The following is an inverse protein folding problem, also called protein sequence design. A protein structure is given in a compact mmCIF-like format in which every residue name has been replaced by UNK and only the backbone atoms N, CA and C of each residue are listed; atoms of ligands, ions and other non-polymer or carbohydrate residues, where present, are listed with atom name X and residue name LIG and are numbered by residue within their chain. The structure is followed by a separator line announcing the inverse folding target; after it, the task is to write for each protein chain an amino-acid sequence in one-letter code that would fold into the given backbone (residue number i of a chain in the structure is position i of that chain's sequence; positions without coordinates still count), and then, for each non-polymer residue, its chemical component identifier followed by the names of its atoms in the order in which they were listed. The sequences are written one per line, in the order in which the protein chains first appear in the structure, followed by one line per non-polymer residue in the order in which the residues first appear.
data_IF_576559414464
#
_entry.id   IF_576559414464
#
_cell.length_a   1.000
_cell.length_b   1.000
_cell.length_c   1.000
_cell.angle_alpha   90.00
_cell.angle_beta   90.00
_cell.angle_gamma   90.00
#
_symmetry.space_group_name_H-M   'P 1'
#
loop_
_entity.id
_entity.type
_entity.pdbx_description
1 polymer ?
#
# COMPACT_ATOMS: atom_id res chain seq x y z
N UNK A 1 14.20 -11.64 -26.70
CA UNK A 1 13.11 -12.60 -25.90
C UNK A 1 12.12 -11.59 -26.08
N UNK A 2 11.55 -10.73 -27.31
CA UNK A 2 9.89 -10.31 -27.38
C UNK A 2 9.58 -10.31 -28.62
N UNK A 3 9.94 -11.18 -29.64
CA UNK A 3 8.99 -11.48 -31.12
C UNK A 3 8.39 -12.54 -30.90
N UNK A 4 8.96 -13.54 -29.92
CA UNK A 4 8.16 -14.81 -29.81
C UNK A 4 6.75 -14.64 -28.62
N UNK A 5 6.53 -13.84 -27.67
CA UNK A 5 5.51 -13.72 -27.50
C UNK A 5 4.70 -12.89 -28.14
N UNK A 6 4.66 -11.90 -28.60
CA UNK A 6 3.62 -10.92 -29.35
C UNK A 6 3.42 -11.51 -30.82
N UNK A 7 4.44 -12.68 -31.05
CA UNK A 7 3.45 -13.46 -32.28
C UNK A 7 2.68 -14.70 -31.73
N UNK A 8 2.95 -14.96 -30.32
CA UNK A 8 2.12 -15.82 -30.02
C UNK A 8 0.35 -15.27 -29.57
N UNK A 9 0.81 -14.01 -28.91
CA UNK A 9 -0.52 -13.09 -28.68
C UNK A 9 -1.57 -12.42 -29.67
N UNK A 10 -0.29 -12.23 -30.88
CA UNK A 10 -1.55 -11.99 -32.18
C UNK A 10 -2.34 -13.24 -32.67
N UNK A 11 -1.80 -14.09 -32.81
CA UNK A 11 -2.23 -15.78 -33.22
C UNK A 11 -3.27 -15.96 -32.47
N UNK A 12 -3.57 -15.50 -30.98
CA UNK A 12 -4.58 -16.09 -29.65
C UNK A 12 -6.05 -15.28 -29.97
N UNK A 13 -5.18 -13.67 -30.30
CA UNK A 13 -6.21 -12.76 -31.15
C UNK A 13 -7.03 -12.81 -31.86
N UNK A 14 -6.41 -13.03 -32.85
CA UNK A 14 -7.16 -13.84 -34.01
C UNK A 14 -7.96 -14.88 -34.02
N UNK A 15 -8.13 -15.83 -33.41
CA UNK A 15 -8.60 -16.73 -33.03
C UNK A 15 -9.68 -16.54 -32.72
N UNK A 16 -9.81 -15.38 -31.34
CA UNK A 16 -11.04 -15.00 -30.50
C UNK A 16 -11.60 -13.92 -31.27
N UNK A 17 -10.85 -13.13 -32.22
CA UNK A 17 -12.16 -12.27 -33.21
C UNK A 17 -12.53 -13.35 -34.30
N UNK A 18 -12.15 -14.40 -34.72
CA UNK A 18 -13.12 -15.15 -35.53
C UNK A 18 -13.99 -15.54 -34.69
N UNK A 19 -14.30 -16.12 -33.40
CA UNK A 19 -15.56 -16.81 -32.78
C UNK A 19 -16.40 -15.52 -32.16
N UNK A 20 -15.56 -14.41 -32.05
CA UNK A 20 -16.19 -12.42 -31.76
C UNK A 20 -17.40 -12.83 -33.15
N UNK A 21 -17.11 -12.65 -34.21
CA UNK A 21 -17.23 -12.12 -35.54
C UNK A 21 -18.56 -12.90 -35.98
N UNK A 22 -18.58 -14.28 -35.57
CA UNK A 22 -19.98 -15.26 -35.70
C UNK A 22 -21.11 -14.59 -34.93
N UNK A 23 -20.48 -13.76 -34.39
CA UNK A 23 -21.75 -13.87 -33.32
C UNK A 23 -21.99 -12.33 -33.19
N UNK A 24 -21.48 -11.39 -34.22
CA UNK A 24 -21.52 -10.02 -33.87
C UNK A 24 -22.62 -9.64 -34.56
N UNK A 25 -23.82 -10.59 -35.69
CA UNK A 25 -24.90 -10.08 -35.85
C UNK A 25 -25.98 -9.81 -34.71
N UNK A 26 -25.67 -10.46 -33.61
CA UNK A 26 -26.14 -10.56 -32.18
C UNK A 26 -25.89 -9.18 -31.77
N UNK A 27 -25.14 -8.13 -31.52
CA UNK A 27 -24.69 -7.25 -31.59
C UNK A 27 -25.51 -6.07 -31.95
N UNK A 28 -25.97 -4.71 -31.04
CA UNK A 28 -26.11 -3.81 -31.97
C UNK A 28 -25.44 -2.71 -32.29
N UNK A 29 -25.33 -2.24 -33.49
CA UNK A 29 -24.34 -1.21 -34.38
C UNK A 29 -22.93 -2.10 -34.98
N UNK A 30 -22.57 -2.90 -34.65
CA UNK A 30 -21.48 -3.88 -35.14
C UNK A 30 -21.56 -3.60 -36.71
N UNK A 31 -22.95 -3.79 -37.48
CA UNK A 31 -22.89 -4.39 -38.73
C UNK A 31 -22.19 -2.30 -39.44
N UNK A 32 -22.40 -2.05 -38.99
CA UNK A 32 -22.02 -0.63 -39.40
C UNK A 32 -20.25 -0.49 -39.18
N UNK A 33 -19.68 -0.92 -38.25
CA UNK A 33 -17.94 -0.91 -38.36
C UNK A 33 -17.20 -2.00 -39.57
N UNK A 34 -17.04 -1.19 -40.79
CA UNK A 34 -16.14 -1.63 -41.84
C UNK A 34 -15.02 -2.84 -41.69
N UNK A 35 -13.87 -1.77 -40.50
CA UNK A 35 -12.56 -2.29 -39.70
C UNK A 35 -13.17 -3.42 -39.18
N UNK A 36 -12.57 -5.12 -39.19
CA UNK A 36 -12.61 -6.13 -38.75
C UNK A 36 -12.47 -6.19 -37.13
N UNK A 37 -11.18 -5.45 -37.14
CA UNK A 37 -10.79 -5.10 -35.68
C UNK A 37 -10.77 -4.43 -34.64
N UNK A 38 -11.45 -3.10 -35.39
CA UNK A 38 -12.52 -2.35 -34.91
C UNK A 38 -13.77 -3.17 -34.76
N UNK A 39 -14.65 -3.73 -35.59
CA UNK A 39 -15.77 -4.16 -35.37
C UNK A 39 -15.57 -5.60 -33.91
N UNK A 40 -14.39 -6.61 -34.05
CA UNK A 40 -14.01 -7.39 -33.30
C UNK A 40 -13.94 -6.75 -31.70
N UNK A 41 -13.35 -5.74 -31.30
CA UNK A 41 -12.99 -5.23 -30.09
C UNK A 41 -14.31 -4.49 -29.31
N UNK A 42 -15.09 -3.88 -30.88
CA UNK A 42 -16.57 -3.33 -30.55
C UNK A 42 -17.35 -4.45 -29.59
N UNK A 43 -17.70 -5.20 -30.62
CA UNK A 43 -18.60 -5.99 -29.86
C UNK A 43 -18.37 -7.21 -28.99
N UNK A 44 -16.58 -7.15 -28.67
CA UNK A 44 -15.99 -7.36 -27.13
C UNK A 44 -16.33 -6.94 -26.45
N UNK A 45 -16.34 -5.58 -25.97
CA UNK A 45 -16.81 -4.40 -25.38
C UNK A 45 -18.44 -4.70 -24.91
N UNK A 46 -18.87 -5.14 -26.38
CA UNK A 46 -20.81 -5.01 -25.90
C UNK A 46 -20.98 -6.01 -25.60
N UNK A 47 -20.25 -7.48 -25.76
CA UNK A 47 -20.67 -8.84 -25.20
C UNK A 47 -20.71 -8.96 -23.69
N UNK A 48 -19.43 -7.99 -23.17
CA UNK A 48 -18.89 -8.38 -21.96
C UNK A 48 -19.46 -7.30 -21.42
N UNK A 49 -20.52 -6.39 -21.72
CA UNK A 49 -21.01 -5.92 -21.26
C UNK A 49 -22.82 -6.50 -20.32
N UNK A 50 -23.16 -7.77 -21.53
CA UNK A 50 -24.17 -8.46 -21.16
C UNK A 50 -24.16 -9.15 -19.97
N UNK A 51 -25.01 -9.19 -19.26
CA UNK A 51 -25.06 -10.14 -17.98
C UNK A 51 -26.23 -11.17 -18.09
N UNK A 52 -26.45 -11.08 -19.28
CA UNK A 52 -27.45 -12.42 -19.85
C UNK A 52 -26.73 -13.23 -20.23
N UNK A 53 -25.65 -13.48 -20.98
CA UNK A 53 -25.37 -14.82 -21.11
C UNK A 53 -23.89 -14.76 -20.79
N UNK A 54 -23.31 -15.67 -20.03
CA UNK A 54 -22.09 -15.89 -19.29
C UNK A 54 -21.10 -15.78 -20.54
N UNK A 55 -21.31 -16.95 -21.12
CA UNK A 55 -20.89 -17.53 -22.37
C UNK A 55 -20.25 -16.16 -23.26
N UNK A 56 -21.19 -15.60 -23.76
CA UNK A 56 -20.51 -14.01 -24.61
C UNK A 56 -19.86 -13.25 -23.57
N UNK A 57 -19.99 -13.07 -22.59
CA UNK A 57 -19.42 -12.12 -21.57
C UNK A 57 -17.88 -12.61 -21.39
N UNK A 58 -17.93 -13.75 -21.08
CA UNK A 58 -16.34 -14.26 -21.05
C UNK A 58 -15.50 -14.50 -22.45
N UNK A 59 -16.27 -15.14 -23.35
CA UNK A 59 -15.38 -14.68 -24.60
C UNK A 59 -15.00 -12.99 -25.02
N UNK A 60 -15.92 -12.60 -24.43
CA UNK A 60 -15.93 -10.57 -24.61
C UNK A 60 -14.66 -10.32 -24.28
N UNK A 61 -14.41 -10.67 -22.92
CA UNK A 61 -13.36 -10.50 -21.99
C UNK A 61 -12.03 -11.31 -22.18
N UNK A 62 -12.15 -12.22 -22.54
CA UNK A 62 -11.05 -12.89 -23.38
C UNK A 62 -10.13 -12.27 -24.63
N UNK A 63 -11.22 -11.60 -25.67
CA UNK A 63 -10.80 -10.86 -26.29
C UNK A 63 -10.02 -9.63 -26.33
N UNK A 64 -10.64 -8.82 -25.13
CA UNK A 64 -10.41 -7.59 -24.43
C UNK A 64 -8.68 -7.93 -24.51
N UNK A 65 -9.08 -8.72 -23.51
CA UNK A 65 -7.37 -9.35 -22.37
C UNK A 65 -6.52 -9.55 -23.51
N UNK A 66 -6.86 -10.07 -24.97
CA UNK A 66 -5.69 -11.08 -25.80
C UNK A 66 -5.49 -9.81 -26.55
N UNK A 67 -6.50 -8.57 -27.10
CA UNK A 67 -6.64 -7.76 -28.05
C UNK A 67 -5.01 -6.33 -27.29
N UNK A 68 -5.01 -6.36 -25.62
CA UNK A 68 -4.42 -5.37 -25.29
C UNK A 68 -3.16 -6.01 -24.80
N UNK A 69 -2.97 -7.15 -25.17
CA UNK A 69 -1.24 -7.98 -24.86
C UNK A 69 -0.72 -7.31 -26.54
N UNK A 70 -1.37 -7.08 -27.31
CA UNK A 70 -1.02 -6.43 -28.57
C UNK A 70 -0.88 -5.23 -28.75
N UNK A 71 0.25 -4.45 -28.28
CA UNK A 71 1.15 -3.20 -28.37
C UNK A 71 0.25 -2.14 -29.55
N UNK A 72 -0.13 -2.46 -30.99
CA UNK A 72 -0.75 -1.80 -31.49
C UNK A 72 -2.20 -1.51 -30.73
N UNK A 73 -2.92 -2.28 -30.61
CA UNK A 73 -3.86 -2.44 -30.20
C UNK A 73 -4.36 -1.75 -28.87
N UNK A 74 -3.53 -1.71 -28.01
CA UNK A 74 -3.52 -1.11 -26.41
C UNK A 74 -4.73 0.25 -26.32
N UNK A 75 -4.14 1.19 -26.88
CA UNK A 75 -5.05 2.24 -26.94
C UNK A 75 -6.03 2.59 -27.40
N UNK A 76 -6.33 2.14 -28.81
CA UNK A 76 -7.85 1.51 -29.34
C UNK A 76 -8.82 0.71 -28.38
N UNK A 77 -8.28 -0.45 -27.44
CA UNK A 77 -8.63 -1.40 -26.52
C UNK A 77 -9.55 -0.43 -25.48
N UNK A 78 -8.70 0.55 -25.12
CA UNK A 78 -9.10 1.55 -23.65
C UNK A 78 -9.67 2.60 -24.30
N UNK A 79 -9.65 3.20 -25.50
CA UNK A 79 -10.56 4.21 -26.01
C UNK A 79 -12.00 3.66 -26.69
N UNK A 80 -11.93 2.38 -26.83
CA UNK A 80 -13.40 1.82 -27.46
C UNK A 80 -14.01 1.42 -25.86
N UNK A 81 -13.28 0.80 -24.83
CA UNK A 81 -13.73 0.58 -23.45
C UNK A 81 -14.55 2.05 -22.77
N UNK A 82 -13.64 3.08 -22.46
CA UNK A 82 -14.22 4.30 -22.19
C UNK A 82 -15.69 4.70 -22.97
N UNK A 83 -15.43 4.70 -24.20
CA UNK A 83 -16.30 5.34 -25.09
C UNK A 83 -17.68 4.59 -24.63
N UNK A 84 -17.82 3.18 -24.65
CA UNK A 84 -19.03 2.34 -24.40
C UNK A 84 -19.12 2.17 -23.07
N UNK A 85 -18.97 2.08 -22.14
CA UNK A 85 -18.87 1.84 -20.78
C UNK A 85 -18.96 2.83 -19.82
N UNK A 86 -19.36 3.00 -18.40
CA UNK A 86 -19.13 3.80 -17.37
C UNK A 86 -19.53 2.64 -16.18
N UNK A 87 -19.37 3.70 -14.85
CA UNK A 87 -19.65 3.31 -13.64
C UNK A 87 -18.77 1.86 -13.41
N UNK A 88 -19.86 1.14 -13.26
CA UNK A 88 -19.05 -0.44 -12.19
C UNK A 88 -18.57 -1.60 -14.00
N UNK A 89 -19.46 -1.18 -14.74
CA UNK A 89 -19.23 -2.00 -15.81
C UNK A 89 -17.65 -1.47 -16.54
N UNK A 90 -17.18 -0.55 -17.02
CA UNK A 90 -15.80 0.57 -16.84
C UNK A 90 -15.07 -0.37 -15.97
N UNK A 91 -14.78 -0.93 -14.80
CA UNK A 91 -13.83 -1.21 -14.06
C UNK A 91 -14.07 -2.57 -14.46
N UNK A 92 -14.98 -3.30 -14.83
CA UNK A 92 -14.80 -4.60 -14.89
C UNK A 92 -14.24 -4.94 -16.24
N UNK A 93 -14.23 -3.87 -17.25
CA UNK A 93 -13.85 -4.08 -18.81
C UNK A 93 -12.23 -4.08 -18.39
N UNK A 94 -11.73 -2.42 -17.60
CA UNK A 94 -10.42 -2.28 -17.00
C UNK A 94 -9.74 -3.39 -16.97
N UNK A 95 -10.44 -4.23 -15.65
CA UNK A 95 -9.46 -5.14 -14.84
C UNK A 95 -9.43 -6.43 -15.49
N UNK A 96 -10.62 -6.75 -16.71
CA UNK A 96 -10.24 -7.87 -17.30
C UNK A 96 -9.37 -7.77 -18.35
N UNK A 97 -9.38 -6.27 -18.88
CA UNK A 97 -8.30 -6.44 -20.05
C UNK A 97 -6.96 -6.49 -19.40
N UNK A 98 -7.15 -5.28 -18.28
CA UNK A 98 -5.33 -5.52 -17.91
C UNK A 98 -5.72 -5.50 -16.32
N UNK A 99 -5.17 -6.45 -15.32
CA UNK A 99 -5.52 -6.34 -13.77
C UNK A 99 -3.99 -5.95 -13.37
N UNK A 100 -3.52 -5.12 -14.08
CA UNK A 100 -1.92 -4.23 -13.20
C UNK A 100 -2.06 -3.08 -13.11
N UNK A 101 -1.50 -2.22 -12.94
CA UNK A 101 -1.28 -0.47 -12.23
C UNK A 101 -1.96 -0.16 -13.52
N UNK A 102 -2.78 0.82 -13.25
CA UNK A 102 -3.66 1.84 -14.37
C UNK A 102 -2.52 2.80 -15.02
N UNK A 103 -1.88 2.72 -16.15
CA UNK A 103 -0.56 3.41 -16.85
C UNK A 103 -1.70 4.69 -17.07
N UNK A 104 -0.56 5.92 -16.80
CA UNK A 104 -1.29 7.94 -17.37
C UNK A 104 -2.47 7.32 -18.24
N UNK A 105 -2.55 7.16 -19.32
CA UNK A 105 -3.48 7.72 -20.16
C UNK A 105 -4.68 7.09 -19.43
N UNK A 106 -5.05 5.70 -18.82
CA UNK A 106 -6.40 5.25 -18.31
C UNK A 106 -6.56 6.17 -16.86
N UNK A 107 -5.45 6.36 -16.08
CA UNK A 107 -5.99 7.41 -15.48
C UNK A 107 -6.29 8.93 -15.62
N UNK A 108 -5.83 9.34 -17.03
CA UNK A 108 -6.78 10.51 -17.07
C UNK A 108 -8.19 10.29 -17.36
N UNK A 109 -8.12 9.73 -18.46
CA UNK A 109 -9.44 9.11 -18.83
C UNK A 109 -10.90 8.92 -18.12
N UNK A 110 -9.69 8.53 -16.77
CA UNK A 110 -11.01 8.01 -15.40
C UNK A 110 -11.41 9.25 -14.85
N UNK A 111 -10.46 10.64 -14.58
CA UNK A 111 -10.87 11.91 -14.15
C UNK A 111 -12.31 11.75 -14.17
N UNK A 112 -13.27 11.88 -15.49
CA UNK A 112 -14.63 11.92 -15.18
C UNK A 112 -15.49 11.41 -14.55
N UNK A 113 -15.19 9.88 -14.45
CA UNK A 113 -15.76 8.82 -14.14
C UNK A 113 -15.67 8.49 -12.88
N UNK A 114 -14.98 9.47 -12.12
CA UNK A 114 -14.55 8.84 -10.37
C UNK A 114 -16.45 8.59 -9.87
N UNK A 115 -16.80 9.58 -10.15
CA UNK A 115 -18.33 10.09 -9.47
C UNK A 115 -19.01 8.73 -9.42
N UNK A 116 -19.58 8.62 -10.66
CA UNK A 116 -20.56 7.30 -11.48
C UNK A 116 -20.15 5.99 -11.02
N UNK A 117 -18.44 5.99 -10.97
CA UNK A 117 -17.97 4.64 -10.65
C UNK A 117 -18.09 4.53 -9.02
N UNK A 118 -18.11 5.81 -8.33
CA UNK A 118 -18.45 5.84 -6.89
C UNK A 118 -19.63 5.30 -6.46
N UNK A 119 -20.90 5.83 -7.08
CA UNK A 119 -22.06 5.84 -6.96
C UNK A 119 -22.88 4.35 -7.33
N UNK A 120 -22.00 3.86 -7.88
CA UNK A 120 -22.61 2.43 -8.93
C UNK A 120 -22.13 1.38 -8.06
N UNK A 121 -20.83 1.80 -7.12
CA UNK A 121 -20.38 1.09 -5.96
C UNK A 121 -20.64 0.93 -4.50
N UNK A 122 -21.20 2.30 -4.22
CA UNK A 122 -22.22 2.33 -3.65
C UNK A 122 -23.70 1.49 -3.54
N UNK A 123 -23.98 1.59 -4.41
CA UNK A 123 -25.00 0.97 -4.57
C UNK A 123 -25.43 -0.51 -4.60
N UNK A 124 -23.45 -1.12 -4.91
CA UNK A 124 -23.24 -2.25 -4.98
C UNK A 124 -23.37 -2.77 -3.65
N UNK A 125 -22.86 -1.85 -3.02
CA UNK A 125 -22.69 -2.34 -1.21
C UNK A 125 -23.80 -2.76 -1.03
N UNK A 126 -25.11 -1.77 -0.83
CA UNK A 126 -25.98 -1.33 -0.42
C UNK A 126 -26.95 -2.60 -0.60
N UNK A 127 -27.08 -3.10 -1.90
CA UNK A 127 -27.72 -3.93 -2.73
C UNK A 127 -27.15 -5.49 -1.96
N UNK A 128 -25.85 -5.37 -1.35
CA UNK A 128 -25.35 -6.92 -1.32
C UNK A 128 -25.97 -6.68 1.13
N UNK A 129 -26.00 -5.12 1.27
CA UNK A 129 -26.44 -5.46 3.13
C UNK A 129 -27.71 -5.73 2.83
N UNK A 130 -28.51 -5.63 1.74
CA UNK A 130 -29.93 -5.58 1.92
C UNK A 130 -30.69 -6.70 1.45
N UNK A 131 -29.64 -7.40 0.23
CA UNK A 131 -30.48 -8.50 -0.12
C UNK A 131 -28.72 -9.47 -0.87
N UNK A 132 -28.18 -10.35 0.17
CA UNK A 132 -26.86 -11.01 0.03
C UNK A 132 -27.03 -11.57 -1.12
N UNK A 133 -26.24 -11.30 -2.56
CA UNK A 133 -26.54 -11.92 -3.64
C UNK A 133 -24.88 -12.98 -4.07
N UNK A 134 -24.10 -12.80 -3.06
CA UNK A 134 -23.03 -13.52 -3.27
C UNK A 134 -21.58 -12.49 -4.42
N UNK A 135 -21.86 -10.71 -4.29
CA UNK A 135 -21.21 -10.58 -5.18
C UNK A 135 -19.88 -9.78 -4.85
N UNK A 136 -19.59 -10.74 -3.80
CA UNK A 136 -17.84 -10.58 -3.25
C UNK A 136 -16.64 -10.22 -4.10
N UNK A 137 -16.83 -11.01 -5.10
CA UNK A 137 -15.67 -11.17 -6.17
C UNK A 137 -15.93 -9.77 -6.97
N UNK A 138 -16.87 -9.09 -6.82
CA UNK A 138 -16.74 -7.88 -8.10
C UNK A 138 -16.95 -6.76 -6.93
N UNK A 139 -16.96 -6.69 -5.44
CA UNK A 139 -16.74 -5.64 -4.66
C UNK A 139 -15.23 -5.72 -4.25
N UNK A 140 -14.38 -6.52 -4.60
CA UNK A 140 -12.93 -6.67 -4.06
C UNK A 140 -12.23 -6.34 -5.13
N UNK A 141 -12.76 -7.05 -6.70
CA UNK A 141 -12.29 -6.52 -8.12
C UNK A 141 -12.45 -4.81 -7.96
N UNK A 142 -13.24 -4.23 -7.72
CA UNK A 142 -13.47 -2.87 -7.45
C UNK A 142 -12.52 -2.10 -6.41
N UNK A 143 -12.71 -2.78 -5.30
CA UNK A 143 -11.77 -1.88 -4.27
C UNK A 143 -10.46 -2.17 -4.59
N UNK A 144 -9.83 -3.47 -5.47
CA UNK A 144 -8.24 -3.75 -5.83
C UNK A 144 -8.16 -2.38 -6.88
N UNK A 145 -8.75 -2.30 -8.01
CA UNK A 145 -8.81 -1.30 -8.89
C UNK A 145 -8.62 -0.13 -8.27
N UNK A 146 -9.35 0.32 -7.52
CA UNK A 146 -9.47 1.79 -6.76
C UNK A 146 -8.14 1.96 -5.99
N UNK A 147 -7.44 0.73 -5.68
CA UNK A 147 -6.09 0.63 -5.02
C UNK A 147 -5.22 1.10 -6.23
N UNK A 148 -5.18 0.32 -6.96
CA UNK A 148 -4.28 0.57 -8.10
C UNK A 148 -4.44 1.70 -8.80
N UNK A 149 -5.30 2.67 -8.80
CA UNK A 149 -5.70 3.90 -8.79
C UNK A 149 -4.46 4.67 -7.95
N UNK A 150 -5.04 4.62 -6.90
CA UNK A 150 -3.86 5.79 -6.16
C UNK A 150 -2.64 5.26 -5.83
N UNK A 151 -2.11 4.32 -6.15
CA UNK A 151 -0.71 3.68 -6.06
C UNK A 151 -0.48 4.19 -7.29
N UNK A 152 -1.10 4.09 -8.69
CA UNK A 152 -0.78 4.41 -10.17
C UNK A 152 -0.33 6.06 -9.92
N UNK A 153 -1.23 6.81 -9.45
CA UNK A 153 -1.40 8.61 -9.12
C UNK A 153 0.02 9.06 -8.83
N UNK A 154 0.91 8.07 -7.63
CA UNK A 154 1.78 8.33 -6.91
C UNK A 154 3.12 7.96 -7.87
N UNK A 155 2.96 6.55 -8.25
CA UNK A 155 4.23 6.38 -9.07
C UNK A 155 4.47 7.23 -10.32
N UNK A 156 3.22 8.19 -10.83
CA UNK A 156 3.35 8.65 -12.03
C UNK A 156 3.38 10.10 -12.12
N UNK A 157 3.48 10.48 -10.46
CA UNK A 157 2.73 12.23 -9.93
C UNK A 157 4.59 13.00 -10.04
N UNK A 158 5.25 12.40 -10.50
CA UNK A 158 6.62 13.24 -11.25
C UNK A 158 6.48 13.08 -12.87
N UNK A 159 5.66 12.40 -13.63
CA UNK A 159 5.74 12.06 -15.11
C UNK A 159 5.04 12.76 -15.78
N UNK A 160 3.71 13.30 -15.35
CA UNK A 160 2.40 13.87 -15.45
C UNK A 160 1.48 14.69 -14.95
N UNK A 161 1.50 15.92 -15.08
CA UNK A 161 -0.19 16.32 -14.27
C UNK A 161 -1.02 15.86 -14.76
N UNK A 162 -1.50 15.18 -14.00
CA UNK A 162 -2.55 14.32 -13.62
C UNK A 162 -3.25 14.47 -12.64
N UNK A 163 -4.08 15.52 -12.69
CA UNK A 163 -5.04 16.19 -11.68
C UNK A 163 -5.74 14.91 -10.55
N UNK A 164 -5.47 14.74 -9.83
CA UNK A 164 -5.24 13.94 -8.32
C UNK A 164 -6.48 14.50 -6.94
N UNK A 165 -7.08 15.67 -7.58
CA UNK A 165 -7.59 16.03 -6.33
C UNK A 165 -9.53 15.59 -6.18
N UNK A 166 -9.29 14.98 -7.91
CA UNK A 166 -11.04 14.51 -7.78
C UNK A 166 -11.31 12.71 -7.09
N UNK A 167 -10.34 12.29 -7.63
CA UNK A 167 -9.70 10.91 -7.47
C UNK A 167 -9.88 10.96 -5.61
N UNK A 168 -9.10 12.09 -4.66
CA UNK A 168 -8.93 12.05 -3.37
C UNK A 168 -10.76 12.42 -2.76
N UNK A 169 -11.26 13.26 -3.57
CA UNK A 169 -12.30 13.65 -3.21
C UNK A 169 -13.22 12.23 -3.27
N UNK A 170 -13.63 11.67 -4.44
CA UNK A 170 -14.32 10.78 -4.85
C UNK A 170 -13.71 9.76 -3.40
N UNK A 171 -12.45 9.08 -3.02
CA UNK A 171 -12.28 8.23 -2.06
C UNK A 171 -12.53 8.47 -0.96
N UNK A 172 -12.54 9.46 -0.44
CA UNK A 172 -13.30 10.48 1.15
C UNK A 172 -14.48 10.20 0.90
N UNK A 173 -15.17 10.56 -0.48
CA UNK A 173 -16.63 10.34 -0.26
C UNK A 173 -17.27 8.81 -0.29
N UNK A 174 -16.47 7.97 -1.40
CA UNK A 174 -16.51 6.09 -0.99
C UNK A 174 -16.36 5.95 0.53
N UNK A 175 -15.84 6.04 1.19
CA UNK A 175 -15.01 5.41 2.63
C UNK A 175 -16.18 5.79 3.30
N UNK A 176 -16.43 7.45 3.05
CA UNK A 176 -17.50 7.94 4.50
C UNK A 176 -18.78 7.05 4.19
N UNK A 177 -18.88 6.97 2.87
CA UNK A 177 -20.50 6.13 2.90
C UNK A 177 -20.10 4.85 2.86
N UNK A 178 -19.33 4.20 2.60
CA UNK A 178 -19.07 2.57 3.34
C UNK A 178 -19.51 2.42 4.52
N UNK A 179 -18.64 3.51 5.15
CA UNK A 179 -18.67 3.28 6.79
C UNK A 179 -20.24 3.61 7.40
N UNK A 180 -21.11 4.77 6.61
CA UNK A 180 -22.45 5.17 7.08
C UNK A 180 -22.90 4.14 6.80
N UNK A 181 -23.20 3.31 5.79
CA UNK A 181 -24.52 2.32 4.94
C UNK A 181 -23.98 0.88 5.81
N UNK A 182 -22.86 0.84 6.82
CA UNK A 182 -22.83 -0.85 7.14
C UNK A 182 -22.29 -1.67 6.52
N UNK A 183 -21.24 -1.47 5.40
CA UNK A 183 -20.43 -2.64 4.50
C UNK A 183 -20.28 -3.93 5.00
N UNK A 184 -20.44 -4.79 3.81
CA UNK A 184 -19.87 -6.39 4.51
C UNK A 184 -18.70 -6.23 4.67
N UNK A 185 -18.55 -7.11 5.75
CA UNK A 185 -17.19 -7.40 6.00
C UNK A 185 -15.97 -7.49 4.53
N UNK A 186 -16.43 -8.71 3.92
CA UNK A 186 -15.05 -8.62 2.72
C UNK A 186 -15.15 -7.15 1.84
N UNK A 187 -16.27 -6.27 2.06
CA UNK A 187 -16.16 -5.23 1.52
C UNK A 187 -14.93 -4.32 2.07
N UNK A 188 -14.94 -4.13 4.05
CA UNK A 188 -14.25 -3.76 4.81
C UNK A 188 -12.82 -4.06 4.66
N UNK A 189 -13.01 -5.34 4.13
CA UNK A 189 -11.44 -5.28 3.98
C UNK A 189 -10.37 -5.01 2.22
N UNK A 190 -11.16 -4.16 2.04
CA UNK A 190 -11.02 -2.99 0.73
C UNK A 190 -10.73 -1.95 0.90
N UNK A 191 -11.58 -1.82 2.03
CA UNK A 191 -12.04 -0.33 2.27
C UNK A 191 -10.76 -0.02 3.29
N UNK A 192 -10.58 -0.56 4.22
CA UNK A 192 -9.05 -0.26 4.84
C UNK A 192 -7.89 -0.12 4.44
N UNK A 193 -7.65 -1.02 3.15
CA UNK A 193 -6.26 -0.93 2.26
C UNK A 193 -6.57 0.81 1.09
N UNK A 194 -7.50 0.76 1.34
CA UNK A 194 -8.19 1.97 0.10
C UNK A 194 -7.22 3.24 1.27
N UNK A 195 -8.29 3.06 2.48
CA UNK A 195 -7.98 4.18 3.39
C UNK A 195 -6.13 4.21 4.12
N UNK A 196 -5.87 3.09 3.93
CA UNK A 196 -4.43 2.91 4.47
C UNK A 196 -3.31 3.36 3.14
N UNK A 197 -3.84 3.15 2.15
CA UNK A 197 -3.72 4.09 0.69
C UNK A 197 -3.13 6.02 0.87
N UNK A 198 -4.56 5.61 1.25
CA UNK A 198 -5.08 7.41 1.59
C UNK A 198 -4.04 8.29 2.28
N UNK A 199 -3.91 7.37 3.56
CA UNK A 199 -2.96 7.96 4.90
C UNK A 199 -1.76 8.33 4.03
N UNK A 200 -1.18 7.06 3.68
CA UNK A 200 0.31 7.03 2.67
C UNK A 200 0.20 8.40 2.08
N UNK A 201 -0.75 8.97 1.26
CA UNK A 201 -0.81 9.80 0.28
C UNK A 201 -0.94 11.21 0.61
N UNK A 202 -2.00 11.34 1.67
CA UNK A 202 -2.41 13.01 2.46
C UNK A 202 -0.81 13.19 3.33
N UNK A 203 -0.41 12.02 4.24
CA UNK A 203 0.43 12.51 5.00
C UNK A 203 2.00 12.42 4.76
N UNK A 204 2.64 11.46 3.39
CA UNK A 204 4.02 11.28 3.63
C UNK A 204 4.28 11.28 2.15
N UNK A 205 5.30 11.79 1.86
CA UNK A 205 6.01 12.31 0.16
C UNK A 205 6.43 11.30 -0.11
N UNK A 206 7.02 10.11 0.43
CA UNK A 206 6.91 8.46 -0.62
C UNK A 206 6.84 7.88 0.01
N UNK A 207 6.25 6.43 -0.11
CA UNK A 207 5.82 5.60 0.10
C UNK A 207 6.84 4.63 0.67
N UNK A 208 8.04 4.71 0.44
CA UNK A 208 9.25 4.18 1.03
C UNK A 208 10.33 5.05 1.46
N UNK A 209 11.31 4.82 2.04
CA UNK A 209 12.83 5.04 2.39
C UNK A 209 13.23 6.15 3.24
N UNK A 210 11.93 7.52 3.25
CA UNK A 210 12.13 8.22 4.11
C UNK A 210 10.81 9.17 4.75
N UNK A 211 10.66 8.99 6.00
CA UNK A 211 9.21 9.35 6.60
C UNK A 211 9.22 10.72 6.63
N UNK A 212 9.80 11.67 5.47
CA UNK A 212 9.03 13.00 5.22
C UNK A 212 7.41 13.07 5.44
N UNK A 213 7.29 13.40 6.40
CA UNK A 213 5.84 14.03 6.82
C UNK A 213 5.67 15.41 5.67
N UNK A 214 4.44 14.88 4.86
CA UNK A 214 4.38 16.06 3.63
C UNK A 214 3.36 17.08 3.99
N UNK A 215 3.65 18.21 3.82
CA UNK A 215 1.91 19.21 3.99
C UNK A 215 1.16 19.33 2.88
N UNK A 216 0.72 18.61 3.41
CA UNK A 216 -0.99 18.60 2.85
C UNK A 216 -1.63 19.56 3.28
N UNK A 217 -2.93 20.12 3.05
CA UNK A 217 -4.00 20.69 3.35
C UNK A 217 -4.45 20.44 4.84
N UNK A 218 -4.90 21.16 5.81
CA UNK A 218 -5.15 21.09 7.11
C UNK A 218 -6.18 20.43 6.98
N UNK A 219 -7.28 20.88 6.26
CA UNK A 219 -8.97 19.97 6.10
C UNK A 219 -8.73 18.74 5.80
N UNK A 220 -7.73 18.40 4.28
CA UNK A 220 -7.74 17.03 3.69
C UNK A 220 -7.07 16.51 4.90
N UNK A 221 -6.16 16.52 5.38
CA UNK A 221 -5.82 15.86 7.10
C UNK A 221 -6.58 15.30 7.66
N UNK A 222 -7.63 16.34 8.42
CA UNK A 222 -8.29 16.38 9.34
C UNK A 222 -9.62 15.37 8.52
N UNK A 223 -9.88 15.37 7.37
CA UNK A 223 -10.98 14.38 7.00
C UNK A 223 -10.69 13.28 6.50
N UNK A 224 -9.10 12.71 6.26
CA UNK A 224 -8.24 11.32 6.35
C UNK A 224 -8.33 10.91 7.76
N UNK A 225 -7.61 11.80 8.97
CA UNK A 225 -7.76 11.44 9.83
C UNK A 225 -9.36 11.07 10.79
N UNK A 226 -10.29 12.05 10.38
CA UNK A 226 -11.82 11.33 11.08
C UNK A 226 -12.31 9.97 10.54
N UNK A 227 -11.50 9.76 8.83
CA UNK A 227 -12.09 8.72 8.24
C UNK A 227 -12.09 7.48 9.48
N UNK A 228 -10.26 7.62 9.69
CA UNK A 228 -9.48 6.80 10.95
C UNK A 228 -10.11 6.48 12.30
N UNK A 229 -10.56 7.50 12.63
CA UNK A 229 -11.33 7.47 14.03
C UNK A 229 -12.72 7.01 13.53
N UNK A 230 -13.55 7.36 13.02
CA UNK A 230 -14.63 7.01 12.38
C UNK A 230 -14.50 5.22 12.42
N UNK A 231 -13.78 4.62 11.58
CA UNK A 231 -12.97 3.02 11.69
C UNK A 231 -12.73 2.51 12.46
N UNK A 232 -12.66 3.43 13.89
CA UNK A 232 -12.02 2.87 15.43
C UNK A 232 -13.13 2.63 16.02
N UNK A 233 -14.38 3.70 15.86
CA UNK A 233 -15.77 3.19 16.60
C UNK A 233 -16.55 2.47 16.01
N UNK A 234 -16.58 2.24 14.50
CA UNK A 234 -16.85 1.07 14.43
C UNK A 234 -16.32 -0.33 14.51
N UNK A 235 -14.74 -0.72 14.67
CA UNK A 235 -14.21 -2.19 15.15
C UNK A 235 -14.87 -2.01 16.66
N UNK A 236 -15.05 -1.06 17.64
CA UNK A 236 -14.90 -1.29 19.14
C UNK A 236 -16.37 -1.00 19.17
N UNK A 237 -17.42 -0.82 18.21
CA UNK A 237 -18.71 -1.18 18.35
C UNK A 237 -19.33 -2.36 17.96
N UNK A 238 -18.54 -3.07 16.96
CA UNK A 238 -19.09 -4.78 16.67
C UNK A 238 -17.76 -5.65 17.77
N UNK A 239 -17.71 -5.81 18.65
CA UNK A 239 -16.78 -6.49 19.13
C UNK A 239 -17.09 -7.97 19.27
N UNK A 240 -16.55 -8.84 18.37
CA UNK A 240 -17.00 -10.52 18.79
C UNK A 240 -18.45 -10.91 18.53
N UNK A 241 -18.69 -10.47 16.79
CA UNK A 241 -20.17 -11.54 16.32
C UNK A 241 -18.99 -12.87 16.37
N UNK A 242 -19.35 -13.78 17.08
CA UNK A 242 -18.94 -14.97 16.80
C UNK A 242 -18.79 -15.63 15.43
N UNK A 243 -19.59 -15.07 14.84
CA UNK A 243 -20.07 -15.84 13.30
C UNK A 243 -19.53 -14.39 12.25
N UNK A 244 -18.25 -13.65 13.09
CA UNK A 244 -17.95 -12.60 11.87
C UNK A 244 -16.79 -13.17 12.30
N UNK A 245 -15.65 -13.51 11.04
CA UNK A 245 -14.00 -13.86 11.03
C UNK A 245 -13.80 -13.11 10.50
N UNK A 246 -13.91 -11.45 10.11
CA UNK A 246 -13.92 -10.40 9.45
C UNK A 246 -12.58 -9.20 9.98
N UNK A 247 -13.36 -9.38 11.44
CA UNK A 247 -12.98 -8.80 12.69
C UNK A 247 -12.18 -9.63 13.13
N UNK A 248 -12.33 -10.71 13.09
CA UNK A 248 -11.05 -11.97 13.60
C UNK A 248 -9.91 -12.04 12.81
N UNK A 249 -9.55 -11.77 11.42
CA UNK A 249 -8.90 -12.01 10.89
C UNK A 249 -7.75 -10.46 11.18
N UNK A 250 -6.69 -11.93 11.70
CA UNK A 250 -5.52 -10.93 11.74
C UNK A 250 -4.74 -10.29 10.73
N UNK A 251 -5.19 -10.20 9.40
CA UNK A 251 -5.16 -9.24 8.55
C UNK A 251 -5.79 -8.15 8.49
N UNK A 252 -6.72 -7.69 8.73
CA UNK A 252 -7.81 -6.60 9.08
C UNK A 252 -7.10 -5.64 10.44
N UNK A 253 -6.92 -6.23 11.94
CA UNK A 253 -6.32 -6.24 12.89
C UNK A 253 -5.16 -5.41 12.20
N UNK A 254 -4.15 -6.28 11.56
CA UNK A 254 -2.55 -5.80 11.43
C UNK A 254 -2.60 -4.46 10.46
N UNK A 255 -3.42 -4.47 9.68
CA UNK A 255 -3.91 -2.96 8.21
C UNK A 255 -4.01 -1.66 8.81
N UNK A 256 -5.45 -2.25 10.13
CA UNK A 256 -6.07 -1.14 11.10
C UNK A 256 -4.90 -0.53 12.17
N UNK A 257 -4.57 -1.33 12.20
CA UNK A 257 -3.17 -0.64 13.58
C UNK A 257 -2.00 0.02 12.60
N UNK A 258 -1.56 -0.28 11.77
CA UNK A 258 -0.02 0.14 11.14
C UNK A 258 -0.94 1.59 10.49
N UNK A 259 -2.62 1.43 10.30
CA UNK A 259 -3.08 3.01 9.60
C UNK A 259 -3.12 3.96 10.57
N UNK A 260 -3.72 3.34 11.35
CA UNK A 260 -3.76 4.29 12.53
C UNK A 260 -2.38 4.72 13.42
N UNK A 261 -1.29 4.12 13.60
CA UNK A 261 -0.27 4.96 13.57
C UNK A 261 0.54 5.79 13.35
N UNK A 262 0.46 5.10 11.43
CA UNK A 262 0.80 6.12 10.84
C UNK A 262 -0.26 7.22 10.43
N UNK A 263 -1.61 7.83 10.61
CA UNK A 263 -2.25 8.51 11.00
C UNK A 263 -1.96 9.39 12.16
N UNK A 264 -1.58 8.96 13.18
CA UNK A 264 -1.16 9.39 14.17
C UNK A 264 0.31 10.49 14.17
N UNK A 265 0.80 9.71 13.62
CA UNK A 265 2.77 10.41 12.73
C UNK A 265 2.53 11.44 11.82
N UNK A 266 1.16 11.50 11.05
CA UNK A 266 1.42 12.45 10.05
C UNK A 266 0.24 13.60 10.99
N UNK A 267 -1.10 13.43 11.31
CA UNK A 267 -1.42 14.95 11.96
C UNK A 267 -0.47 15.20 12.90
N UNK A 268 -0.21 14.69 14.11
CA UNK A 268 0.84 14.83 15.16
C UNK A 268 1.98 15.15 15.12
N UNK A 269 3.00 15.52 14.01
CA UNK A 269 4.24 14.75 14.30
C UNK A 269 5.01 15.45 14.80
N UNK A 270 4.40 16.56 15.67
CA UNK A 270 4.76 17.48 17.17
C UNK A 270 4.43 17.37 18.06
N UNK A 271 3.41 17.06 18.32
CA UNK A 271 2.40 17.03 19.37
C UNK A 271 3.33 15.69 20.19
N UNK A 272 2.84 16.21 21.97
CA UNK A 272 3.43 15.46 23.07
C UNK A 272 2.73 14.10 23.11
N UNK A 273 1.56 13.89 22.95
CA UNK A 273 0.19 12.97 23.30
C UNK A 273 0.28 11.83 22.18
N UNK A 274 0.91 11.80 21.37
CA UNK A 274 0.41 10.67 20.18
C UNK A 274 0.75 9.07 20.81
N UNK A 275 1.82 9.20 21.52
CA UNK A 275 1.75 7.67 22.90
C UNK A 275 0.64 7.39 23.23
N UNK A 276 -0.39 7.85 23.89
CA UNK A 276 -1.46 8.31 24.29
C UNK A 276 -2.52 7.83 23.13
N UNK A 277 -2.30 8.03 21.91
CA UNK A 277 -2.75 7.73 21.04
C UNK A 277 -2.92 6.02 20.30
N UNK A 278 -1.92 5.70 20.44
CA UNK A 278 -1.38 4.36 20.28
C UNK A 278 -1.14 3.37 21.54
N UNK A 279 -2.86 2.90 22.03
CA UNK A 279 -2.64 1.63 22.80
C UNK A 279 -2.38 0.51 22.58
N UNK A 280 -1.31 0.21 21.58
CA UNK A 280 -0.93 -0.87 21.41
C UNK A 280 0.21 -1.64 22.08
N UNK A 281 0.35 -2.80 22.90
CA UNK A 281 1.80 -3.31 23.54
C UNK A 281 2.77 -4.09 22.53
N UNK A 282 4.10 -3.25 22.76
CA UNK A 282 4.84 -3.70 21.70
C UNK A 282 5.09 -5.34 21.53
N UNK A 283 4.78 -6.24 22.22
CA UNK A 283 4.54 -7.62 22.17
C UNK A 283 3.83 -8.16 20.93
N UNK A 284 2.49 -7.25 21.53
CA UNK A 284 1.57 -7.65 20.30
C UNK A 284 1.46 -7.15 18.96
N UNK A 285 2.29 -5.08 19.04
CA UNK A 285 2.88 -4.94 17.57
C UNK A 285 3.11 -5.88 16.95
N UNK A 286 4.77 -6.27 17.53
CA UNK A 286 5.33 -7.50 17.02
C UNK A 286 5.00 -8.86 16.61
N UNK A 287 3.79 -9.77 17.58
CA UNK A 287 3.61 -10.65 17.07
C UNK A 287 2.59 -10.61 15.62
N UNK A 288 1.82 -9.69 16.09
CA UNK A 288 1.13 -9.27 14.91
C UNK A 288 1.59 -8.85 13.76
N UNK A 289 2.59 -8.41 13.60
CA UNK A 289 3.21 -7.75 12.23
C UNK A 289 4.45 -8.63 11.88
N UNK A 290 4.99 -9.68 12.70
CA UNK A 290 6.36 -10.83 12.45
C UNK A 290 5.92 -11.22 11.15
N UNK A 291 4.72 -11.99 10.92
CA UNK A 291 4.20 -12.26 9.60
C UNK A 291 4.53 -11.79 8.06
N UNK A 292 4.33 -10.74 8.12
CA UNK A 292 4.03 -9.56 7.12
C UNK A 292 5.84 -8.26 7.54
N UNK A 293 6.70 -8.72 7.15
CA UNK A 293 8.03 -7.87 7.29
C UNK A 293 7.96 -6.24 6.65
N UNK A 294 7.66 -6.05 5.58
CA UNK A 294 7.17 -4.93 5.03
C UNK A 294 6.14 -3.86 5.72
N UNK A 295 5.71 -4.32 6.56
CA UNK A 295 4.39 -3.87 7.50
C UNK A 295 5.01 -3.76 8.93
N UNK A 296 5.51 -4.60 9.29
CA UNK A 296 6.55 -4.60 10.52
C UNK A 296 7.59 -3.20 10.70
N UNK A 297 8.75 -3.29 9.69
CA UNK A 297 9.59 -2.48 9.45
C UNK A 297 9.36 -1.03 9.36
N UNK A 298 8.20 -0.74 8.41
CA UNK A 298 7.59 0.60 8.24
C UNK A 298 6.60 1.07 9.87
N UNK A 299 6.14 -0.03 10.55
CA UNK A 299 5.72 0.47 11.30
C UNK A 299 6.92 0.91 12.92
N UNK A 300 8.02 0.25 12.49
CA UNK A 300 8.83 0.23 13.49
C UNK A 300 9.83 1.44 13.13
N UNK A 301 9.60 1.91 11.93
CA UNK A 301 10.41 3.07 11.94
C UNK A 301 9.74 4.44 12.01
N UNK A 302 8.43 4.42 11.96
CA UNK A 302 7.22 5.41 12.42
C UNK A 302 7.72 5.50 13.63
N UNK A 303 7.80 4.24 14.63
CA UNK A 303 7.97 4.81 16.45
C UNK A 303 9.55 5.24 16.46
N UNK A 304 10.32 4.65 15.24
CA UNK A 304 11.75 5.79 15.21
C UNK A 304 11.42 7.36 14.97
N UNK A 305 10.50 7.31 14.28
CA UNK A 305 10.81 9.07 13.75
C UNK A 305 9.86 9.69 15.05
N UNK A 306 8.96 9.07 15.66
CA UNK A 306 8.01 9.43 16.63
C UNK A 306 9.14 9.66 17.89
N UNK A 307 10.08 8.93 17.89
CA UNK A 307 10.60 9.00 19.60
C UNK A 307 12.16 10.42 18.89
N UNK A 308 12.71 10.54 17.71
CA UNK A 308 12.93 11.69 17.17
C UNK A 308 12.67 12.71 17.31
N UNK A 309 11.34 12.87 17.23
CA UNK A 309 10.55 14.20 17.14
C UNK A 309 10.30 14.69 18.80
N UNK A 310 10.03 14.08 19.39
CA UNK A 310 10.04 13.91 20.86
C UNK A 310 11.36 14.22 21.45
N UNK A 311 12.46 14.05 21.12
CA UNK A 311 13.50 14.33 20.69
C UNK A 311 14.02 15.69 20.81
N UNK A 312 13.54 15.66 20.01
CA UNK A 312 13.96 17.30 19.06
C UNK A 312 13.25 18.66 19.87
N UNK A 313 11.97 17.98 20.35
CA UNK A 313 11.27 19.01 21.40
C UNK A 313 11.52 19.21 22.79
N UNK A 314 12.81 18.66 23.14
CA UNK A 314 12.64 18.60 24.62
C UNK A 314 11.63 17.92 25.57
N UNK A 315 11.38 16.93 24.77
CA UNK A 315 9.92 15.96 25.76
C UNK A 315 10.73 14.74 26.58
N UNK A 316 10.81 14.68 27.53
CA UNK A 316 10.99 14.02 28.18
C UNK A 316 10.39 12.31 28.08
N UNK A 317 10.24 11.22 27.61
CA UNK A 317 10.12 10.22 27.12
C UNK A 317 9.63 9.09 28.04
N UNK A 318 8.48 9.10 28.74
CA UNK A 318 8.32 7.86 29.83
C UNK A 318 7.83 6.60 28.34
N UNK A 319 7.58 6.94 27.80
CA UNK A 319 6.36 5.47 27.20
C UNK A 319 7.76 5.07 25.86
N UNK A 320 8.27 3.82 26.54
CA UNK A 320 8.88 2.81 25.69
C UNK A 320 9.83 3.34 24.75
N UNK A 321 11.09 3.93 24.59
CA UNK A 321 11.84 4.08 23.87
C UNK A 321 12.37 3.37 22.56
N UNK A 322 12.29 3.32 21.64
CA UNK A 322 13.04 2.30 20.31
C UNK A 322 14.23 1.73 20.25
N UNK A 323 14.78 1.88 21.46
CA UNK A 323 15.91 0.60 21.74
C UNK A 323 15.38 -0.54 22.59
N UNK A 324 14.44 -0.14 23.21
CA UNK A 324 13.60 -1.40 23.75
C UNK A 324 12.72 -2.25 22.67
N UNK A 325 12.31 -1.49 21.79
CA UNK A 325 11.73 -2.26 20.64
C UNK A 325 12.49 -2.36 19.74
N UNK A 326 13.76 -2.15 19.81
CA UNK A 326 15.00 -3.20 19.12
C UNK A 326 15.53 -4.55 19.62
N UNK A 327 15.63 -4.26 21.01
CA UNK A 327 15.63 -5.10 21.59
C UNK A 327 14.39 -5.99 21.35
N UNK A 328 12.55 -5.67 21.68
CA UNK A 328 12.02 -6.89 21.75
C UNK A 328 12.24 -7.59 20.10
N UNK A 329 12.29 -6.54 19.20
CA UNK A 329 12.32 -7.24 17.90
C UNK A 329 13.55 -8.35 17.58
N UNK A 330 14.47 -8.28 18.69
CA UNK A 330 15.24 -9.60 18.48
C UNK A 330 15.04 -10.73 19.15
N UNK A 331 13.90 -10.31 20.50
CA UNK A 331 13.99 -11.39 21.14
C UNK A 331 12.65 -11.97 20.26
N UNK A 332 11.77 -11.27 19.87
CA UNK A 332 11.01 -12.03 18.76
C UNK A 332 11.88 -12.52 17.46
N UNK A 333 12.45 -13.23 17.07
CA UNK A 333 13.51 -13.99 16.54
C UNK A 333 14.79 -14.78 17.56
N UNK A 334 14.32 -14.21 18.28
CA UNK A 334 15.05 -15.69 19.42
C UNK A 334 16.71 -15.50 19.58
N UNK A 335 16.89 -14.12 19.33
CA UNK A 335 18.37 -13.44 18.75
C UNK A 335 18.82 -14.58 17.86
N UNK A 336 17.99 -14.53 17.17
CA UNK A 336 18.75 -15.47 15.72
C UNK A 336 19.15 -14.14 14.87
N UNK A 337 20.67 -13.96 14.88
CA UNK A 337 20.85 -12.76 14.09
C UNK A 337 21.15 -12.92 12.55
N UNK A 338 21.43 -14.46 12.33
CA UNK A 338 21.35 -14.82 10.96
C UNK A 338 20.07 -14.30 10.04
N UNK A 339 19.30 -15.03 11.02
CA UNK A 339 17.43 -14.51 10.06
C UNK A 339 17.29 -13.49 10.32
N UNK A 340 17.26 -12.51 11.47
CA UNK A 340 16.69 -11.20 11.28
C UNK A 340 17.91 -10.10 10.35
N UNK A 341 19.23 -10.39 10.62
CA UNK A 341 19.69 -9.65 8.87
C UNK A 341 19.51 -10.03 7.82
N UNK A 342 18.62 -11.34 7.48
CA UNK A 342 17.87 -12.15 6.30
C UNK A 342 17.34 -11.12 5.79
N UNK A 343 16.07 -10.98 6.68
CA UNK A 343 14.92 -10.37 6.59
C UNK A 343 15.04 -8.72 6.89
N UNK A 344 16.23 -8.46 7.13
CA UNK A 344 16.29 -6.76 7.03
C UNK A 344 17.12 -6.60 5.73
N UNK A 345 18.08 -7.13 5.41
CA UNK A 345 18.57 -7.18 4.22
C UNK A 345 17.51 -6.87 2.54
N UNK A 346 16.25 -7.68 2.84
CA UNK A 346 15.26 -7.94 1.94
C UNK A 346 15.23 -6.57 1.11
N UNK A 347 15.43 -6.33 0.58
CA UNK A 347 14.41 -4.76 -0.68
C UNK A 347 13.06 -5.23 -0.55
N UNK A 348 12.36 -6.17 -0.14
CA UNK A 348 10.87 -6.25 -0.26
C UNK A 348 9.84 -6.03 0.70
N UNK A 349 11.39 -5.87 1.97
CA UNK A 349 10.64 -5.72 3.53
C UNK A 349 11.08 -3.92 4.43
N UNK A 350 11.45 -3.89 3.22
CA UNK A 350 12.27 -2.26 4.06
C UNK A 350 13.01 -1.72 5.25
N UNK A 351 13.50 -3.59 5.99
CA UNK A 351 14.10 -3.60 7.08
C UNK A 351 15.28 -2.60 6.78
N UNK A 352 16.12 -2.75 6.03
CA UNK A 352 16.94 -1.87 6.04
C UNK A 352 17.13 -0.38 6.36
N UNK A 353 16.35 0.07 6.08
CA UNK A 353 16.05 1.50 6.73
C UNK A 353 15.93 1.74 8.23
N UNK A 354 15.35 0.29 8.59
CA UNK A 354 14.85 0.60 9.83
C UNK A 354 16.09 0.76 10.71
N UNK A 355 17.04 -0.24 10.62
CA UNK A 355 18.74 -0.41 10.49
C UNK A 355 19.17 0.64 10.98
N UNK A 356 19.20 1.66 9.66
CA UNK A 356 20.23 2.65 9.21
C UNK A 356 19.61 3.35 10.47
N UNK A 357 18.18 4.42 10.47
CA UNK A 357 17.60 4.76 11.14
C UNK A 357 18.11 4.78 12.50
N UNK A 358 17.93 3.12 12.83
CA UNK A 358 18.52 2.87 14.31
C UNK A 358 19.67 3.06 14.49
N UNK A 359 20.62 2.45 13.75
CA UNK A 359 22.19 2.45 13.85
C UNK A 359 22.93 4.25 13.72
N UNK A 360 21.75 4.85 12.87
CA UNK A 360 22.36 6.70 13.60
C UNK A 360 21.92 7.12 14.49
N UNK A 361 20.66 6.73 15.18
CA UNK A 361 20.63 7.57 16.69
C UNK A 361 21.69 6.74 17.63
N UNK A 362 22.42 5.69 17.63
CA UNK A 362 23.30 4.59 18.72
C UNK A 362 24.34 5.64 18.37
N UNK A 363 24.86 6.37 16.95
CA UNK A 363 26.14 7.11 16.63
C UNK A 363 25.72 8.23 17.26
N UNK A 364 24.57 9.41 16.66
CA UNK A 364 24.37 10.40 17.53
C UNK A 364 24.28 10.62 19.04
N UNK A 365 24.11 9.47 19.92
CA UNK A 365 23.94 9.47 21.41
C UNK A 365 24.82 9.63 21.81
N UNK A 366 24.68 10.47 22.88
CA UNK A 366 25.98 10.44 23.85
C UNK A 366 25.63 9.51 25.00
N UNK A 367 27.01 9.57 25.89
CA UNK A 367 26.91 9.10 27.16
C UNK A 367 26.45 10.16 28.14
N UNK A 368 25.38 10.00 29.19
CA UNK A 368 24.76 11.07 29.54
C UNK A 368 26.03 11.58 30.52
N UNK A 369 26.63 12.31 30.37
CA UNK A 369 28.02 12.60 31.70
C UNK A 369 27.68 13.55 33.10
N UNK A 370 26.46 14.05 32.97
CA UNK A 370 25.76 14.42 34.56
C UNK A 370 24.30 14.39 34.33
N UNK A 371 23.55 14.04 35.11
CA UNK A 371 22.23 14.36 35.06
C UNK A 371 21.59 15.46 35.35
N UNK A 372 22.90 16.82 35.90
CA UNK A 372 22.06 18.01 36.03
C UNK A 372 22.44 18.55 34.94
N UNK A 373 23.31 18.52 34.20
CA UNK A 373 23.53 19.48 32.50
C UNK A 373 22.33 19.64 31.85
N UNK A 374 21.05 20.31 32.05
CA UNK A 374 19.95 20.77 31.18
C UNK A 374 20.40 21.19 29.91
N UNK A 375 21.04 21.67 29.36
CA UNK A 375 21.74 22.63 28.10
C UNK A 375 21.43 22.07 26.77
N UNK A 376 22.19 20.72 26.55
CA UNK A 376 22.44 19.89 25.46
C UNK A 376 20.99 18.75 25.47
N UNK A 377 20.83 18.99 23.97
CA UNK A 377 19.42 17.88 23.12
C UNK A 377 20.60 16.88 23.12
N UNK A 378 20.79 15.69 23.98
CA UNK A 378 21.89 14.92 23.65
C UNK A 378 20.77 14.31 23.64
N UNK A 379 20.59 13.21 22.61
CA UNK A 379 20.20 11.33 22.70
C UNK A 379 20.71 10.75 23.76
N UNK A 380 20.25 10.37 24.83
CA UNK A 380 20.91 9.44 25.23
C UNK A 380 19.60 7.86 25.28
N UNK A 381 20.39 6.51 24.68
CA UNK A 381 20.20 5.57 25.21
C UNK A 381 20.23 4.92 26.63
N UNK A 382 18.90 4.13 27.38
CA UNK A 382 18.62 3.86 28.62
C UNK A 382 20.15 3.54 29.27
N UNK A 383 20.26 4.07 30.58
CA UNK A 383 21.87 3.87 31.03
C UNK A 383 21.58 1.75 30.81
N UNK A 384 20.99 0.95 31.37
CA UNK A 384 21.48 -0.15 31.09
C UNK A 384 21.47 -1.11 29.48
N UNK A 385 20.57 -0.16 28.37
CA UNK A 385 20.63 -1.15 27.35
C UNK A 385 22.17 -1.03 26.57
N UNK A 386 23.19 -0.17 26.79
CA UNK A 386 24.26 -0.38 26.28
C UNK A 386 25.07 -1.58 27.00
N UNK A 387 24.52 -1.88 28.26
CA UNK A 387 25.08 -2.96 29.06
C UNK A 387 24.86 -4.10 29.04
N UNK A 388 23.21 -4.53 29.14
CA UNK A 388 22.12 -5.41 28.67
C UNK A 388 22.33 -5.91 27.08
N UNK A 389 22.12 -5.15 26.62
CA UNK A 389 22.11 -5.57 24.92
C UNK A 389 23.20 -4.78 23.49
N UNK A 390 24.41 -4.65 24.46
CA UNK A 390 25.39 -3.78 23.32
C UNK A 390 25.95 -4.58 22.79
N UNK A 391 26.80 -6.49 22.90
CA UNK A 391 27.20 -7.55 22.17
C UNK A 391 26.16 -7.81 21.23
N UNK A 392 24.60 -7.90 21.75
CA UNK A 392 23.74 -8.56 20.51
C UNK A 392 23.75 -6.89 19.72
N UNK A 393 23.31 -6.20 20.00
CA UNK A 393 23.44 -5.35 18.82
C UNK A 393 24.71 -5.09 17.86
N UNK A 394 25.80 -4.83 18.78
CA UNK A 394 26.55 -5.15 18.05
C UNK A 394 26.85 -6.27 17.27
N UNK A 395 26.58 -7.05 17.49
CA UNK A 395 27.05 -8.87 16.36
C UNK A 395 25.72 -8.48 15.57
N UNK A 396 24.67 -8.03 15.81
CA UNK A 396 23.46 -7.73 14.66
C UNK A 396 24.03 -6.82 13.41
N UNK A 397 24.49 -5.77 14.03
CA UNK A 397 24.99 -4.54 12.92
C UNK A 397 26.22 -5.41 11.92
N UNK A 398 27.24 -5.53 12.42
CA UNK A 398 28.45 -6.52 11.94
C UNK A 398 28.04 -7.29 11.16
N UNK A 399 27.19 -8.61 11.38
CA UNK A 399 26.60 -9.82 10.45
C UNK A 399 25.84 -9.00 9.00
N UNK A 400 24.70 -7.89 9.81
CA UNK A 400 24.32 -7.54 8.32
C UNK A 400 25.46 -6.63 7.59
N UNK A 401 26.13 -6.35 8.00
CA UNK A 401 27.32 -4.63 7.18
C UNK A 401 27.92 -5.81 6.26
N UNK A 402 28.50 -7.40 7.17
CA UNK A 402 28.91 -8.38 6.30
C UNK A 402 28.09 -8.96 5.14
N UNK A 403 27.04 -9.29 5.26
CA UNK A 403 26.05 -9.84 4.33
C UNK A 403 25.84 -8.83 3.40
N UNK A 404 25.65 -7.56 3.91
CA UNK A 404 25.65 -6.71 2.72
C UNK A 404 27.24 -6.71 1.52
N UNK A 405 28.12 -6.56 2.00
CA UNK A 405 29.74 -6.16 1.44
C UNK A 405 29.21 -8.19 0.72
N UNK A 406 28.87 -8.85 0.93
CA UNK A 406 29.15 -10.15 0.29
C UNK A 406 27.90 -10.01 -1.06
N UNK A 407 26.91 -9.60 -0.80
CA UNK A 407 25.96 -9.25 -1.76
C UNK A 407 26.06 -7.83 -2.95
N UNK A 408 27.44 -7.54 -2.63
CA UNK A 408 27.69 -6.49 -3.75
C UNK A 408 29.16 -6.10 -3.95
N UNK A 409 29.69 -7.30 -3.75
CA UNK A 409 30.93 -7.80 -4.63
C UNK A 409 30.37 -8.45 -5.69
N UNK A 410 31.13 -7.70 -6.89
CA UNK A 410 30.66 -8.42 -8.41
C UNK A 410 29.92 -6.55 -9.04
N UNK A 411 29.44 -5.90 -8.62
CA UNK A 411 28.60 -4.80 -8.96
C UNK A 411 29.11 -3.52 -8.79
N UNK A 412 30.39 -3.34 -9.80
CA UNK A 412 31.17 -1.96 -9.37
C UNK A 412 29.75 -0.62 -9.30
N UNK A 413 29.10 -0.24 -10.56
CA UNK A 413 28.16 0.47 -10.59
C UNK A 413 27.19 0.92 -9.42
N UNK A 414 27.02 0.05 -8.28
CA UNK A 414 26.22 0.00 -6.97
C UNK A 414 26.76 0.45 -5.47
N UNK A 415 28.10 0.53 -5.77
CA UNK A 415 29.38 0.42 -4.80
C UNK A 415 29.08 1.48 -3.99
N UNK A 416 28.91 2.94 -4.07
CA UNK A 416 28.68 3.79 -3.14
C UNK A 416 27.77 4.15 -2.03
N UNK A 417 26.17 4.09 -2.11
CA UNK A 417 25.12 3.68 -1.53
C UNK A 417 25.55 3.01 -0.60
N UNK A 418 25.82 1.50 -1.14
CA UNK A 418 25.96 0.31 -0.45
C UNK A 418 27.16 0.33 0.75
N UNK A 419 27.85 0.87 0.35
CA UNK A 419 29.16 1.17 1.23
C UNK A 419 28.98 1.84 2.42
N UNK A 420 28.77 3.32 1.98
CA UNK A 420 28.10 4.31 2.85
C UNK A 420 27.23 3.67 4.18
N UNK A 421 26.28 2.47 3.64
CA UNK A 421 25.36 1.82 4.57
C UNK A 421 26.43 1.04 5.42
N UNK A 422 27.35 0.41 5.01
CA UNK A 422 28.06 -0.71 5.39
C UNK A 422 28.81 0.21 6.61
N UNK A 423 29.48 1.19 6.08
CA UNK A 423 30.20 2.08 6.93
C UNK A 423 29.51 2.85 8.27
N UNK A 424 28.19 3.22 8.06
CA UNK A 424 27.46 3.52 8.58
C UNK A 424 26.89 1.94 10.01
N UNK A 425 26.61 1.22 9.63
CA UNK A 425 26.76 0.33 10.49
C UNK A 425 27.72 -0.49 11.13
N UNK A 426 28.84 -0.51 10.74
CA UNK A 426 30.07 -0.93 11.48
C UNK A 426 30.44 0.18 12.39
N UNK A 427 30.26 1.45 12.12
CA UNK A 427 30.69 2.90 13.01
C UNK A 427 29.71 2.31 14.41
N UNK A 428 28.60 2.09 14.37
CA UNK A 428 27.02 1.67 15.06
C UNK A 428 27.89 0.99 16.18
N UNK A 429 28.05 -0.23 15.45
CA UNK A 429 28.60 -1.44 16.44
C UNK A 429 29.84 -1.37 16.94
N UNK A 430 30.84 -0.27 16.29
CA UNK A 430 31.99 -0.39 17.40
C UNK A 430 32.05 1.20 18.21
N UNK A 431 30.57 1.80 18.14
CA UNK A 431 29.97 2.82 19.38
C UNK A 431 29.30 1.86 20.50
N UNK A 432 28.63 0.51 20.24
CA UNK A 432 28.04 -0.02 20.99
C UNK A 432 28.87 -0.80 21.98
N UNK A 433 30.49 -0.51 21.80
CA UNK A 433 31.18 -1.51 22.55
C UNK A 433 31.82 -0.55 23.43
#
# INVERSE_FOLDING_TARGET
MSSTTEMSDNRRFCNYCEMILQSAYRVPGARNIRNIISKCIYCAVMMSLHDRDYYFKWLGMDVLCAAYKVRHQRRFVLDTIFDLSHGRGLVELLMSANPKLPCAYTLKRLEGQWPKIREDFVKLIRSEVTRPTNRKKNIQEICRFWWQCLKSHMLLKKAIAIPFERLIKETILLLREILENGAPDFALNGYIKILQKMVEIVFYDTWIFSLHTKKSSSQLCDEVGNLVKSTETMVLANPKRPDNDFFNSNQFTRMYMYTVIRTNYGLFPNEKNWGLSIDFPIDVILHTFLPFKALLFRTLCTFLMFEWNAFTLGIDYDYMPSYWVFVYLMEAYSFNYNKLADDLKDPETDGLNYAIHFAIRILVAEPKLDPNDSNELTFHPHPDYLSCYGSETRQLFLLLADKLEESHMGDETRSYAASRIIEILRAAADKVH
#
